data_IF_258134170502
#
_entry.id   IF_258134170502
#
_cell.length_a   1.000
_cell.length_b   1.000
_cell.length_c   1.000
_cell.angle_alpha   90.00
_cell.angle_beta   90.00
_cell.angle_gamma   90.00
#
_symmetry.space_group_name_H-M   'P 1'
#
loop_
_entity.id
_entity.type
_entity.pdbx_description
1 polymer ?
#
# COMPACT_ATOMS: atom_id res chain seq x y z
N UNK A 1 -23.75 32.54 17.86
CA UNK A 1 -23.91 31.14 17.26
C UNK A 1 -22.79 31.66 16.11
N UNK A 2 -21.95 30.84 15.43
CA UNK A 2 -21.26 30.89 14.81
C UNK A 2 -21.71 30.25 12.95
N UNK A 3 -21.73 31.37 11.98
CA UNK A 3 -22.98 30.90 10.95
C UNK A 3 -22.16 29.88 10.11
N UNK A 4 -23.19 28.91 9.57
CA UNK A 4 -22.87 27.70 8.92
C UNK A 4 -21.58 28.10 7.94
N UNK A 5 -20.49 27.33 7.91
CA UNK A 5 -18.98 27.58 7.34
C UNK A 5 -18.87 26.26 5.84
N UNK A 6 -20.01 26.52 4.55
CA UNK A 6 -19.06 25.87 3.52
C UNK A 6 -18.21 25.23 3.48
N UNK A 7 -18.36 23.50 3.33
CA UNK A 7 -17.03 23.38 3.15
C UNK A 7 -15.89 23.61 2.23
N UNK A 8 -14.76 23.04 2.24
CA UNK A 8 -13.90 23.93 0.98
C UNK A 8 -13.51 22.30 0.44
N UNK A 9 -13.69 22.88 -0.85
CA UNK A 9 -13.32 21.79 -1.99
C UNK A 9 -12.27 22.34 -3.08
N UNK A 10 -11.17 22.17 -3.19
CA UNK A 10 -10.16 22.47 -3.83
C UNK A 10 -10.42 22.61 -5.53
N UNK A 11 -10.55 23.77 -5.90
CA UNK A 11 -10.87 24.34 -7.52
C UNK A 11 -9.81 23.60 -8.58
N UNK A 12 -8.74 22.76 -8.17
CA UNK A 12 -8.13 21.65 -8.97
C UNK A 12 -7.50 20.76 -8.05
N UNK A 13 -7.09 19.49 -8.13
CA UNK A 13 -6.67 18.75 -7.38
C UNK A 13 -5.12 19.15 -6.57
N UNK A 14 -4.78 19.98 -7.38
CA UNK A 14 -2.99 20.37 -7.42
C UNK A 14 -3.34 21.65 -6.23
N UNK A 15 -4.32 22.26 -6.28
CA UNK A 15 -4.86 23.07 -4.52
C UNK A 15 -4.33 22.80 -3.54
N UNK A 16 -3.53 23.96 -2.79
CA UNK A 16 -3.12 23.15 -1.54
C UNK A 16 -3.88 24.09 -0.54
N UNK A 17 -4.82 23.16 0.23
CA UNK A 17 -5.92 23.85 1.25
C UNK A 17 -5.08 24.93 1.71
N UNK A 18 -6.01 26.11 2.32
CA UNK A 18 -5.38 27.16 2.57
C UNK A 18 -5.45 27.02 3.79
N UNK A 19 -4.67 27.92 4.85
CA UNK A 19 -4.05 27.90 6.40
C UNK A 19 -5.52 27.77 7.68
N UNK A 20 -7.10 28.28 7.03
CA UNK A 20 -7.93 28.35 7.25
C UNK A 20 -8.67 27.06 7.72
N UNK A 21 -8.62 25.83 6.57
CA UNK A 21 -9.18 24.97 6.36
C UNK A 21 -8.34 23.54 7.13
N UNK A 22 -6.79 24.15 7.48
CA UNK A 22 -5.98 23.47 7.91
C UNK A 22 -5.73 23.61 9.60
N UNK A 23 -6.34 24.48 9.59
CA UNK A 23 -6.75 24.63 11.52
C UNK A 23 -8.15 23.92 11.60
N UNK A 24 -8.71 24.54 10.73
CA UNK A 24 -10.45 23.57 11.19
C UNK A 24 -10.20 22.19 11.06
N UNK A 25 -9.59 21.71 10.30
CA UNK A 25 -9.02 20.29 10.49
C UNK A 25 -8.32 19.30 11.80
N UNK A 26 -7.02 20.04 11.74
CA UNK A 26 -6.92 19.97 13.08
C UNK A 26 -7.58 20.18 14.47
N UNK A 27 -8.19 20.90 14.61
CA UNK A 27 -9.37 21.37 15.68
C UNK A 27 -9.82 20.48 15.70
N UNK A 28 -10.75 19.54 14.27
CA UNK A 28 -12.01 18.13 14.04
C UNK A 28 -11.70 16.86 14.70
N UNK A 29 -10.33 17.10 14.03
CA UNK A 29 -9.70 15.86 14.17
C UNK A 29 -8.73 15.71 15.98
N UNK A 30 -8.72 16.83 16.96
CA UNK A 30 -8.27 17.48 18.69
C UNK A 30 -6.76 16.88 17.97
N UNK A 31 -6.11 17.11 17.00
CA UNK A 31 -4.48 17.07 17.01
C UNK A 31 -4.03 15.56 17.08
N UNK A 32 -5.19 14.73 16.62
CA UNK A 32 -4.32 13.24 16.59
C UNK A 32 -4.01 12.73 15.27
N UNK A 33 -3.43 12.60 14.97
CA UNK A 33 -2.84 11.83 13.62
C UNK A 33 -3.35 10.57 13.14
N UNK A 34 -3.99 10.74 11.87
CA UNK A 34 -5.00 9.87 11.14
C UNK A 34 -4.04 8.38 11.12
N UNK A 35 -2.84 8.61 10.99
CA UNK A 35 -2.16 7.51 10.38
C UNK A 35 -1.66 6.58 11.63
N UNK A 36 -1.54 7.01 12.78
CA UNK A 36 -0.83 6.23 14.18
C UNK A 36 -1.59 6.43 15.02
N UNK A 37 -2.63 7.43 15.21
CA UNK A 37 -3.86 7.51 16.65
C UNK A 37 -2.73 8.22 17.49
N UNK A 38 -1.64 8.71 17.65
CA UNK A 38 -0.96 9.86 18.64
C UNK A 38 -1.21 11.56 18.58
N UNK A 39 -1.37 11.77 19.16
CA UNK A 39 -1.75 13.53 19.34
C UNK A 39 -0.60 13.58 19.25
N UNK A 40 -0.17 14.67 18.01
CA UNK A 40 1.04 16.04 17.71
C UNK A 40 1.27 17.03 18.73
N UNK A 41 1.72 16.96 19.32
CA UNK A 41 2.76 17.39 20.36
C UNK A 41 3.35 18.64 19.73
N UNK A 42 2.78 20.42 20.10
CA UNK A 42 2.86 21.26 19.33
C UNK A 42 3.94 22.10 20.70
N UNK A 43 4.63 22.69 20.53
CA UNK A 43 5.02 23.17 18.94
C UNK A 43 6.01 22.39 18.26
N UNK A 44 6.83 21.41 18.97
CA UNK A 44 7.64 20.29 18.25
C UNK A 44 8.19 19.49 17.55
N UNK A 45 6.53 19.25 17.46
CA UNK A 45 6.30 18.12 16.13
C UNK A 45 5.46 18.87 14.84
N UNK A 46 6.03 19.08 13.64
CA UNK A 46 5.29 19.63 12.41
C UNK A 46 4.74 18.16 11.98
N UNK A 47 3.30 18.99 11.50
CA UNK A 47 2.25 18.26 10.78
C UNK A 47 2.36 19.04 9.65
N UNK A 48 1.15 18.07 9.06
CA UNK A 48 0.82 18.48 7.62
C UNK A 48 -0.17 17.77 7.19
N UNK A 49 -1.12 18.55 6.61
CA UNK A 49 -2.61 18.01 6.07
C UNK A 49 -2.61 17.19 5.27
N UNK A 50 -2.99 16.27 5.03
CA UNK A 50 -3.07 14.91 4.37
C UNK A 50 -4.46 14.25 3.92
N UNK A 51 -4.62 13.72 2.35
CA UNK A 51 -5.44 13.30 2.05
C UNK A 51 -5.93 11.81 2.41
N UNK A 52 -6.82 11.47 3.35
CA UNK A 52 -7.29 10.17 3.71
C UNK A 52 -6.90 9.04 2.61
N UNK A 53 -7.74 9.34 1.65
CA UNK A 53 -8.14 8.90 0.36
C UNK A 53 -6.60 9.56 -0.36
N UNK A 54 -5.84 9.08 -0.66
CA UNK A 54 -4.84 9.54 -1.63
C UNK A 54 -5.71 10.42 -3.12
N UNK A 55 -5.00 11.81 -3.53
CA UNK A 55 -5.72 11.87 -4.97
C UNK A 55 -5.76 10.87 -5.98
N UNK A 56 -4.27 9.96 -6.09
CA UNK A 56 -3.78 9.28 -6.95
C UNK A 56 -4.80 8.16 -7.31
N UNK A 57 -5.42 8.02 -6.11
CA UNK A 57 -6.15 6.44 -5.39
C UNK A 57 -7.56 6.94 -5.64
N UNK A 58 -7.87 7.84 -6.33
CA UNK A 58 -9.65 8.77 -6.31
C UNK A 58 -10.41 9.00 -4.98
N UNK A 59 -9.27 9.87 -4.70
CA UNK A 59 -9.61 10.46 -3.39
C UNK A 59 -9.63 11.91 -3.93
N UNK A 60 -10.91 12.69 -3.17
CA UNK A 60 -11.29 14.46 -4.02
C UNK A 60 -9.86 14.85 -2.70
N UNK A 61 -10.07 16.22 -3.34
CA UNK A 61 -9.23 17.43 -2.86
C UNK A 61 -10.59 18.22 -1.81
N UNK A 62 -11.14 17.92 -0.54
CA UNK A 62 -11.96 18.03 0.09
C UNK A 62 -11.76 18.11 1.26
N UNK A 63 -12.12 18.96 2.36
CA UNK A 63 -11.78 19.16 3.89
C UNK A 63 -12.19 17.61 4.65
N UNK A 64 -13.41 16.93 3.90
CA UNK A 64 -13.84 15.77 4.28
C UNK A 64 -12.70 14.91 4.30
N UNK A 65 -12.18 15.27 3.60
CA UNK A 65 -10.96 13.82 2.98
C UNK A 65 -9.49 14.30 3.48
N UNK A 66 -9.39 15.18 4.34
CA UNK A 66 -7.92 15.90 4.74
C UNK A 66 -8.39 15.40 6.14
N UNK A 67 -7.34 15.10 6.83
CA UNK A 67 -6.84 14.80 8.39
C UNK A 67 -5.00 15.44 8.47
N UNK A 68 -5.11 15.35 9.87
CA UNK A 68 -3.72 15.74 10.27
C UNK A 68 -3.02 14.48 10.06
N UNK A 69 -1.52 14.47 10.21
CA UNK A 69 -0.47 13.85 9.61
C UNK A 69 0.80 13.82 10.57
N UNK A 70 1.41 13.97 11.20
CA UNK A 70 3.12 13.51 11.47
C UNK A 70 3.49 13.24 10.05
N UNK A 71 4.78 14.94 9.89
CA UNK A 71 5.35 14.89 8.53
C UNK A 71 6.43 13.62 8.52
N UNK A 72 7.13 13.49 9.50
CA UNK A 72 7.92 12.46 9.60
C UNK A 72 7.83 11.81 10.93
N UNK A 73 7.75 10.26 10.77
CA UNK A 73 7.65 8.90 9.86
C UNK A 73 6.07 9.12 8.85
N UNK A 74 5.38 9.63 10.01
CA UNK A 74 3.93 8.79 9.25
C UNK A 74 3.80 9.08 8.06
N UNK A 75 3.56 10.76 6.95
CA UNK A 75 3.56 10.75 5.99
C UNK A 75 4.54 9.90 4.92
N UNK A 76 5.80 9.81 5.10
CA UNK A 76 6.39 9.26 4.22
C UNK A 76 6.17 7.62 4.28
N UNK A 77 5.75 7.35 5.07
CA UNK A 77 5.38 5.67 4.81
C UNK A 77 4.30 5.96 4.30
N UNK A 78 3.00 6.17 4.41
CA UNK A 78 1.44 6.41 3.85
C UNK A 78 2.11 6.99 2.59
N UNK A 79 2.44 8.43 2.02
CA UNK A 79 2.97 8.11 0.89
C UNK A 79 3.68 6.89 -0.49
N UNK A 80 4.37 6.36 0.53
CA UNK A 80 5.28 5.12 -0.57
C UNK A 80 4.43 3.91 -0.29
N UNK A 81 3.25 3.55 0.53
CA UNK A 81 2.31 2.62 0.52
C UNK A 81 1.51 2.91 -0.67
N UNK A 82 0.78 4.48 -0.79
CA UNK A 82 0.10 4.87 -1.51
C UNK A 82 0.10 4.80 -3.06
N UNK A 83 1.96 4.87 -3.44
CA UNK A 83 2.54 4.56 -4.76
C UNK A 83 2.59 3.36 -4.99
N UNK A 84 2.39 2.42 -3.88
CA UNK A 84 2.51 0.83 -3.98
C UNK A 84 1.88 0.78 -4.41
N UNK A 85 0.46 1.05 -4.18
CA UNK A 85 -1.26 0.95 -4.52
C UNK A 85 -1.23 1.22 -5.54
N UNK A 86 -1.05 2.35 -6.60
CA UNK A 86 -1.11 3.00 -7.54
C UNK A 86 -0.65 2.02 -8.39
N UNK A 87 1.12 1.74 -8.34
CA UNK A 87 1.42 0.95 -9.28
C UNK A 87 0.84 -0.32 -9.35
N UNK A 88 0.28 -1.53 -8.10
CA UNK A 88 -0.55 -2.38 -8.41
C UNK A 88 -1.53 -1.93 -9.54
N UNK A 89 -2.74 -0.92 -8.96
CA UNK A 89 -4.10 -1.02 -10.03
C UNK A 89 -3.54 -0.54 -11.20
N UNK A 90 -2.28 0.00 -11.34
CA UNK A 90 -1.87 0.25 -12.79
C UNK A 90 -1.58 -0.88 -13.35
N UNK A 91 -0.74 -1.64 -12.88
CA UNK A 91 -0.34 -2.87 -13.71
C UNK A 91 -1.48 -4.16 -13.94
N UNK A 92 -2.38 -4.24 -12.64
CA UNK A 92 -3.43 -4.88 -13.19
C UNK A 92 -4.58 -4.60 -14.66
N UNK A 93 -4.42 -2.66 -14.28
CA UNK A 93 -5.53 -2.30 -15.70
C UNK A 93 -4.74 -2.36 -17.06
N UNK A 94 -3.30 -2.21 -17.19
CA UNK A 94 -2.66 -2.74 -18.24
C UNK A 94 -2.56 -4.04 -18.38
N UNK A 95 -2.91 -5.36 -17.47
CA UNK A 95 -3.29 -6.46 -17.70
C UNK A 95 -4.42 -6.86 -18.76
N UNK A 96 -5.74 -6.36 -17.86
CA UNK A 96 -6.92 -6.40 -18.39
C UNK A 96 -6.95 -5.80 -19.84
N UNK A 97 -6.19 -4.59 -20.17
CA UNK A 97 -6.37 -3.97 -21.22
C UNK A 97 -5.79 -4.35 -22.37
N UNK A 98 -4.67 -5.50 -22.13
CA UNK A 98 -3.72 -6.63 -22.81
C UNK A 98 -2.39 -5.29 -23.42
N UNK A 99 -2.18 -4.54 -22.59
CA UNK A 99 -1.11 -3.16 -23.12
C UNK A 99 0.14 -4.23 -22.81
N UNK A 100 -0.01 -5.43 -21.73
CA UNK A 100 1.06 -5.95 -21.22
C UNK A 100 2.13 -7.22 -22.36
N UNK A 101 3.17 -7.08 -22.60
CA UNK A 101 3.88 -7.54 -23.23
C UNK A 101 3.95 -9.27 -22.59
N UNK A 102 3.59 -10.24 -23.43
CA UNK A 102 3.81 -11.53 -22.65
C UNK A 102 5.41 -11.63 -22.58
N UNK A 103 5.56 -12.52 -21.50
CA UNK A 103 6.83 -12.71 -20.66
C UNK A 103 7.85 -13.97 -22.19
N UNK A 104 8.81 -13.33 -22.37
CA UNK A 104 9.95 -13.98 -23.02
C UNK A 104 10.61 -14.89 -22.49
N UNK A 105 10.41 -15.73 -23.07
CA UNK A 105 11.36 -16.95 -22.46
C UNK A 105 13.36 -17.08 -22.82
N UNK A 106 13.76 -16.33 -22.15
CA UNK A 106 15.34 -16.41 -22.38
C UNK A 106 15.89 -17.80 -22.02
N UNK A 107 16.30 -18.64 -23.22
CA UNK A 107 16.55 -19.83 -23.04
C UNK A 107 17.61 -20.20 -22.29
N UNK A 108 17.50 -21.03 -21.02
CA UNK A 108 18.32 -20.77 -19.80
C UNK A 108 20.05 -22.17 -20.64
N UNK A 109 21.05 -21.71 -19.69
CA UNK A 109 21.65 -23.21 -20.18
C UNK A 109 21.78 -24.43 -19.89
N UNK A 110 21.63 -25.40 -20.63
CA UNK A 110 20.91 -26.70 -20.83
C UNK A 110 21.31 -27.33 -19.04
N UNK A 111 20.57 -28.20 -18.48
CA UNK A 111 20.31 -28.32 -16.97
C UNK A 111 21.61 -29.89 -16.96
N UNK A 112 22.40 -29.79 -15.71
CA UNK A 112 23.21 -30.67 -15.89
C UNK A 112 22.23 -31.86 -15.38
N UNK A 113 23.47 -33.08 -15.99
CA UNK A 113 22.57 -34.24 -15.68
C UNK A 113 22.78 -34.84 -14.54
N UNK A 114 21.26 -35.18 -13.91
CA UNK A 114 21.53 -35.43 -12.36
C UNK A 114 21.92 -36.60 -12.54
N UNK A 115 22.99 -36.55 -11.15
CA UNK A 115 24.01 -38.15 -11.16
C UNK A 115 22.67 -39.10 -10.75
N UNK A 116 23.08 -40.46 -10.92
CA UNK A 116 22.40 -41.47 -10.83
C UNK A 116 22.07 -41.53 -9.09
N UNK A 117 20.66 -41.67 -9.12
CA UNK A 117 19.85 -41.96 -7.89
C UNK A 117 20.67 -42.90 -7.60
N UNK A 118 21.31 -42.93 -5.94
CA UNK A 118 21.98 -43.81 -4.75
C UNK A 118 21.06 -44.74 -5.17
N UNK A 119 20.88 -46.14 -5.67
CA UNK A 119 20.15 -47.09 -4.79
C UNK A 119 19.74 -46.92 -3.66
N UNK A 120 19.07 -47.17 -2.59
CA UNK A 120 18.48 -47.34 -1.47
C UNK A 120 19.17 -48.83 -0.62
N UNK A 121 20.53 -48.33 -0.03
CA UNK A 121 21.06 -49.37 0.19
C UNK A 121 20.81 -50.55 1.01
N UNK A 122 18.96 -50.26 1.50
CA UNK A 122 18.55 -51.23 2.06
C UNK A 122 17.30 -52.07 0.94
N UNK A 123 17.23 -53.35 1.39
CA UNK A 123 16.19 -54.12 0.53
C UNK A 123 14.97 -53.76 1.27
N UNK A 124 13.88 -53.46 0.10
CA UNK A 124 12.64 -53.10 0.21
C UNK A 124 11.82 -54.31 1.17
N UNK A 125 11.78 -54.19 2.39
CA UNK A 125 11.71 -55.12 3.81
C UNK A 125 9.74 -55.63 3.12
N UNK A 126 9.83 -56.87 2.66
CA UNK A 126 8.52 -57.35 2.50
C UNK A 126 7.62 -57.28 3.77
N UNK A 127 5.91 -56.42 4.01
CA UNK A 127 5.22 -56.58 4.60
C UNK A 127 4.34 -57.59 4.93
N UNK A 128 4.41 -58.73 3.95
CA UNK A 128 3.35 -60.13 3.91
C UNK A 128 4.67 -61.17 3.59
N UNK A 129 4.63 -61.78 4.47
CA UNK A 129 5.22 -63.34 4.49
C UNK A 129 3.91 -64.44 3.35
N UNK A 130 4.63 -65.31 2.66
CA UNK A 130 4.08 -65.51 1.61
C UNK A 130 3.20 -66.86 2.39
N UNK A 131 1.98 -66.86 2.82
CA UNK A 131 1.49 -67.75 3.81
C UNK A 131 1.57 -69.20 2.37
N UNK A 132 2.28 -70.37 2.19
CA UNK A 132 2.30 -71.21 1.77
C UNK A 132 0.99 -72.33 2.23
N UNK A 133 0.58 -72.74 0.63
CA UNK A 133 -0.84 -73.69 1.15
C UNK A 133 -0.78 -75.21 1.95
#
# INVERSE_FOLDING_TARGET
MARAVKEWVGKTDNTKAPPRVCQRVFDRDNGICHFCGQPIQKPHQAHETDHIKALINGGENRETNLAPIHKKPCHTVKTAADVTDKAKVAAVRKKHIGITKPKRSIPGPPKPEKPAPKGHACPRRSLYTARTA
#
